data_IF_983249181794
#
_entry.id   IF_983249181794
#
_cell.length_a   1.000
_cell.length_b   1.000
_cell.length_c   1.000
_cell.angle_alpha   90.00
_cell.angle_beta   90.00
_cell.angle_gamma   90.00
#
_symmetry.space_group_name_H-M   'P 1'
#
loop_
_entity.id
_entity.type
_entity.pdbx_description
1 polymer ?
#
# COMPACT_ATOMS: atom_id res chain seq x y z
N UNK A 1 -16.36 31.65 -10.70
CA UNK A 1 -16.95 30.52 -11.31
C UNK A 1 -17.73 29.32 -10.65
N UNK A 2 -18.08 29.56 -9.34
CA UNK A 2 -18.97 28.57 -8.82
C UNK A 2 -20.31 28.27 -8.94
N UNK A 3 -21.12 29.17 -9.68
CA UNK A 3 -22.78 29.18 -10.06
C UNK A 3 -23.10 28.31 -11.19
N UNK A 4 -22.46 27.27 -11.65
CA UNK A 4 -22.96 26.31 -12.67
C UNK A 4 -23.13 24.95 -12.50
N UNK A 5 -22.91 24.92 -11.55
CA UNK A 5 -22.84 23.24 -10.54
C UNK A 5 -24.37 23.11 -9.96
N UNK A 6 -25.27 23.61 -10.32
CA UNK A 6 -26.35 23.54 -9.17
C UNK A 6 -27.74 22.71 -9.92
N UNK A 7 -27.84 22.82 -11.33
CA UNK A 7 -28.95 22.74 -12.19
C UNK A 7 -28.88 20.79 -12.80
N UNK A 8 -27.59 20.26 -12.25
CA UNK A 8 -27.38 18.85 -11.80
C UNK A 8 -28.59 18.04 -11.06
N UNK A 9 -29.30 18.12 -10.15
CA UNK A 9 -29.05 17.41 -8.42
C UNK A 9 -30.45 16.81 -8.78
N UNK A 10 -31.57 17.53 -9.59
CA UNK A 10 -32.92 17.19 -9.66
C UNK A 10 -33.47 16.13 -10.49
N UNK A 11 -32.76 14.81 -11.03
CA UNK A 11 -33.34 13.58 -11.92
C UNK A 11 -33.84 12.85 -10.79
N UNK A 12 -35.27 12.20 -10.84
CA UNK A 12 -36.37 11.37 -9.95
C UNK A 12 -35.41 9.91 -10.21
N UNK A 13 -34.66 8.97 -9.71
CA UNK A 13 -34.87 7.92 -10.39
C UNK A 13 -36.03 7.24 -10.32
N UNK A 14 -36.06 6.08 -11.31
CA UNK A 14 -37.63 5.61 -12.02
C UNK A 14 -37.68 4.48 -11.15
N UNK A 15 -39.42 4.13 -10.47
CA UNK A 15 -39.75 3.14 -9.70
C UNK A 15 -39.11 2.25 -10.39
N UNK A 16 -38.71 1.29 -9.41
CA UNK A 16 -38.60 -0.35 -9.92
C UNK A 16 -40.23 -1.10 -9.69
N UNK A 17 -41.04 -1.21 -10.26
CA UNK A 17 -42.30 -2.04 -9.67
C UNK A 17 -42.12 -3.41 -9.53
N UNK A 18 -41.72 -4.15 -8.42
CA UNK A 18 -41.77 -5.28 -8.72
C UNK A 18 -43.75 -5.94 -8.80
N UNK A 19 -43.20 -6.47 -10.06
CA UNK A 19 -44.38 -6.85 -10.73
C UNK A 19 -43.94 -9.02 -10.27
N UNK A 20 -44.72 -9.02 -9.17
CA UNK A 20 -45.16 -10.27 -8.42
C UNK A 20 -45.24 -11.80 -9.66
N UNK A 21 -44.30 -12.64 -10.04
CA UNK A 21 -44.67 -13.51 -11.03
C UNK A 21 -44.04 -14.45 -9.87
N UNK A 22 -45.32 -15.77 -10.06
CA UNK A 22 -45.76 -16.96 -9.16
C UNK A 22 -44.36 -17.89 -9.03
N UNK A 23 -44.32 -18.57 -7.95
CA UNK A 23 -43.36 -19.59 -8.19
C UNK A 23 -44.21 -21.15 -8.56
N UNK A 24 -43.38 -21.48 -9.50
CA UNK A 24 -43.79 -23.12 -10.26
C UNK A 24 -43.28 -23.86 -8.63
N UNK A 25 -44.49 -24.47 -8.31
CA UNK A 25 -44.48 -26.09 -7.78
C UNK A 25 -43.64 -26.96 -8.50
N UNK A 26 -42.55 -27.24 -7.90
CA UNK A 26 -41.76 -28.52 -8.72
C UNK A 26 -41.92 -29.81 -7.69
N UNK A 27 -42.24 -30.65 -8.55
CA UNK A 27 -42.66 -32.17 -7.66
C UNK A 27 -41.26 -32.79 -6.91
N UNK A 28 -41.48 -33.43 -6.27
CA UNK A 28 -40.27 -34.18 -5.16
C UNK A 28 -40.34 -35.70 -6.32
N UNK A 29 -38.99 -36.05 -6.47
CA UNK A 29 -38.57 -37.15 -6.99
C UNK A 29 -37.80 -38.07 -6.16
N UNK A 30 -37.97 -39.65 -5.77
CA UNK A 30 -37.57 -40.51 -4.78
C UNK A 30 -36.35 -40.49 -5.03
N UNK A 31 -36.50 -41.25 -3.28
CA UNK A 31 -35.08 -42.44 -2.72
C UNK A 31 -34.70 -43.04 -3.67
N UNK A 32 -33.03 -42.73 -4.04
CA UNK A 32 -31.95 -43.61 -4.45
C UNK A 32 -31.35 -43.27 -5.34
N UNK A 33 -29.60 -43.26 -4.99
CA UNK A 33 -28.40 -43.30 -5.88
C UNK A 33 -27.99 -42.25 -5.99
N UNK A 34 -26.69 -42.38 -5.67
CA UNK A 34 -25.22 -41.62 -6.50
C UNK A 34 -24.92 -40.17 -6.19
N UNK A 35 -24.01 -39.72 -5.36
CA UNK A 35 -23.43 -38.58 -4.85
C UNK A 35 -22.92 -37.98 -6.72
N UNK A 36 -22.96 -36.55 -6.54
CA UNK A 36 -22.93 -36.01 -7.74
C UNK A 36 -21.71 -35.95 -7.58
N UNK A 37 -21.07 -36.24 -8.77
CA UNK A 37 -19.27 -35.82 -9.31
C UNK A 37 -19.20 -34.37 -9.52
N UNK A 38 -18.26 -33.70 -8.50
CA UNK A 38 -17.46 -31.99 -8.31
C UNK A 38 -17.12 -31.99 -9.70
N UNK A 39 -17.68 -30.66 -10.57
CA UNK A 39 -17.32 -30.55 -11.63
C UNK A 39 -15.90 -30.26 -11.70
N UNK A 40 -15.19 -30.79 -12.86
CA UNK A 40 -13.61 -31.02 -13.02
C UNK A 40 -12.78 -30.08 -13.10
N UNK A 41 -13.42 -29.00 -13.12
CA UNK A 41 -12.71 -27.57 -12.52
C UNK A 41 -11.74 -27.22 -11.02
N UNK A 42 -12.52 -28.62 -10.52
CA UNK A 42 -11.91 -28.13 -8.66
C UNK A 42 -11.39 -29.25 -8.52
N UNK A 43 -10.91 -30.04 -9.54
CA UNK A 43 -9.33 -30.73 -9.73
C UNK A 43 -8.26 -30.52 -10.33
N UNK A 44 -8.47 -28.77 -10.40
CA UNK A 44 -7.29 -28.33 -11.25
C UNK A 44 -6.66 -27.85 -9.54
N UNK A 45 -5.86 -29.64 -9.71
CA UNK A 45 -4.54 -29.69 -8.25
C UNK A 45 -3.62 -28.83 -9.67
N UNK A 46 -2.96 -27.98 -8.52
CA UNK A 46 -1.74 -26.52 -8.69
C UNK A 46 -0.89 -27.82 -9.16
N UNK A 47 -0.99 -28.55 -10.78
CA UNK A 47 0.28 -29.35 -11.26
C UNK A 47 1.33 -28.44 -10.88
N UNK A 48 2.30 -29.33 -10.08
CA UNK A 48 4.01 -28.81 -9.80
C UNK A 48 4.20 -28.94 -11.62
N UNK A 49 4.15 -27.49 -12.19
CA UNK A 49 5.07 -27.44 -13.30
C UNK A 49 6.72 -28.45 -13.16
N UNK A 50 6.65 -29.09 -14.26
CA UNK A 50 7.46 -30.10 -14.57
C UNK A 50 9.11 -29.19 -14.40
N UNK A 51 10.05 -29.61 -13.46
CA UNK A 51 11.48 -29.53 -13.55
C UNK A 51 11.77 -28.78 -14.87
N UNK A 52 11.64 -27.45 -14.80
CA UNK A 52 11.88 -27.06 -16.33
C UNK A 52 10.72 -25.92 -17.52
N UNK A 53 9.51 -26.09 -16.77
CA UNK A 53 8.16 -25.41 -17.12
C UNK A 53 8.22 -23.94 -17.38
N UNK A 54 8.25 -23.32 -16.10
CA UNK A 54 7.78 -21.40 -16.00
C UNK A 54 9.36 -20.75 -15.75
N UNK A 55 9.76 -21.12 -14.70
CA UNK A 55 10.82 -21.18 -14.43
C UNK A 55 12.64 -20.69 -15.44
N UNK A 56 12.53 -21.98 -16.58
CA UNK A 56 13.45 -21.92 -17.58
C UNK A 56 13.06 -20.77 -18.64
N UNK A 57 11.52 -21.03 -18.46
CA UNK A 57 10.99 -19.64 -19.89
C UNK A 57 11.39 -18.26 -18.99
N UNK A 58 11.23 -18.14 -17.64
CA UNK A 58 11.20 -16.77 -17.49
C UNK A 58 12.69 -16.78 -17.36
N UNK A 59 13.82 -17.06 -16.93
CA UNK A 59 15.37 -17.16 -17.14
C UNK A 59 15.49 -16.72 -18.51
N UNK A 60 15.18 -17.76 -19.66
CA UNK A 60 15.47 -17.46 -20.66
C UNK A 60 15.35 -15.75 -21.51
N UNK A 61 13.97 -15.40 -20.36
CA UNK A 61 13.13 -14.45 -21.33
C UNK A 61 14.04 -12.91 -21.41
N UNK A 62 13.93 -12.02 -22.53
CA UNK A 62 14.15 -10.91 -22.68
C UNK A 62 14.20 -9.94 -22.03
N UNK A 63 13.66 -9.56 -21.08
CA UNK A 63 14.13 -9.07 -20.05
C UNK A 63 14.99 -9.54 -18.95
N UNK A 64 15.34 -10.72 -19.20
CA UNK A 64 16.51 -11.22 -17.83
C UNK A 64 17.67 -10.84 -18.61
N UNK A 65 17.61 -11.26 -20.24
CA UNK A 65 18.72 -11.17 -20.98
C UNK A 65 18.92 -9.58 -20.59
N UNK A 66 18.49 -9.05 -20.93
CA UNK A 66 18.87 -7.45 -20.55
C UNK A 66 19.11 -7.23 -19.47
N UNK A 67 19.06 -7.16 -18.27
CA UNK A 67 19.40 -7.28 -16.91
C UNK A 67 20.44 -8.06 -17.08
N UNK A 68 20.68 -9.14 -17.45
CA UNK A 68 22.22 -9.52 -17.65
C UNK A 68 23.16 -8.63 -18.25
N UNK A 69 23.16 -8.19 -19.81
CA UNK A 69 23.76 -7.12 -20.15
C UNK A 69 24.26 -6.39 -19.56
N UNK A 70 23.01 -5.14 -18.84
CA UNK A 70 23.10 -4.41 -17.95
C UNK A 70 23.95 -4.69 -17.03
N UNK A 71 24.33 -5.19 -16.14
CA UNK A 71 25.34 -6.48 -15.12
C UNK A 71 26.43 -6.29 -15.65
N UNK A 72 26.82 -7.09 -16.85
CA UNK A 72 27.69 -7.09 -17.64
C UNK A 72 28.71 -6.05 -18.19
N UNK A 73 27.93 -4.97 -18.64
CA UNK A 73 28.28 -3.50 -19.26
C UNK A 73 28.56 -2.61 -18.49
N UNK A 74 27.91 -2.61 -16.84
CA UNK A 74 28.39 -2.02 -16.22
C UNK A 74 29.64 -2.70 -14.60
N UNK A 75 29.65 -4.01 -15.61
CA UNK A 75 31.13 -4.39 -14.42
C UNK A 75 32.13 -4.05 -15.24
N UNK A 76 31.85 -4.22 -16.62
CA UNK A 76 33.25 -3.58 -17.67
C UNK A 76 33.31 -2.71 -17.78
N UNK A 77 32.80 -1.67 -17.80
CA UNK A 77 32.78 0.02 -17.89
C UNK A 77 33.62 0.02 -16.35
N UNK A 78 33.41 -0.07 -15.51
CA UNK A 78 33.75 -0.25 -14.10
C UNK A 78 35.25 -0.59 -13.94
N UNK A 79 35.63 -1.98 -14.07
CA UNK A 79 36.08 -2.42 -13.41
C UNK A 79 36.68 -3.08 -12.14
N UNK A 80 35.16 -2.95 -11.57
CA UNK A 80 35.32 -2.87 -10.12
C UNK A 80 34.86 -4.57 -9.59
N UNK A 81 35.49 -4.96 -8.22
CA UNK A 81 34.81 -6.59 -8.16
C UNK A 81 33.48 -6.29 -8.61
N UNK A 82 32.89 -7.91 -8.43
CA UNK A 82 32.00 -8.35 -8.43
C UNK A 82 30.40 -7.49 -7.48
N UNK A 83 30.71 -7.66 -6.31
CA UNK A 83 30.09 -6.84 -5.29
C UNK A 83 29.79 -5.57 -5.70
N UNK A 84 31.00 -4.44 -5.88
CA UNK A 84 31.00 -3.39 -6.01
C UNK A 84 30.11 -3.09 -7.43
N UNK A 85 30.19 -3.52 -8.40
CA UNK A 85 29.27 -3.56 -9.45
C UNK A 85 28.31 -3.63 -9.22
N UNK A 86 27.72 -4.79 -8.86
CA UNK A 86 25.80 -5.13 -8.46
C UNK A 86 25.60 -3.92 -8.00
N UNK A 87 27.01 -3.29 -6.90
CA UNK A 87 25.95 -2.27 -5.49
C UNK A 87 25.61 -0.90 -6.71
N UNK A 88 26.62 -0.62 -7.52
CA UNK A 88 26.53 0.72 -8.32
C UNK A 88 25.83 0.36 -9.34
N UNK A 89 25.50 -0.69 -9.59
CA UNK A 89 24.50 -0.92 -10.85
C UNK A 89 23.51 -0.87 -10.08
N UNK A 90 22.77 -1.12 -8.56
CA UNK A 90 21.82 -1.10 -8.20
C UNK A 90 21.46 0.14 -8.21
N UNK A 91 22.46 1.42 -7.09
CA UNK A 91 22.33 2.48 -6.94
C UNK A 91 22.02 3.41 -8.35
N UNK A 92 23.01 3.15 -9.64
CA UNK A 92 22.24 3.65 -10.76
C UNK A 92 20.75 3.32 -11.66
N UNK A 93 19.97 2.24 -11.65
CA UNK A 93 18.84 1.60 -11.58
C UNK A 93 18.16 2.35 -10.61
N UNK A 94 17.75 2.54 -9.51
CA UNK A 94 17.11 2.66 -8.00
C UNK A 94 17.40 4.24 -8.71
N UNK A 95 18.10 5.28 -9.14
CA UNK A 95 18.62 6.78 -9.53
C UNK A 95 18.08 7.27 -10.55
N UNK A 96 18.03 6.47 -11.61
CA UNK A 96 17.59 6.89 -13.12
C UNK A 96 16.02 6.55 -12.94
N UNK A 97 15.66 5.53 -12.61
CA UNK A 97 14.66 5.02 -12.70
C UNK A 97 13.57 5.30 -11.35
N UNK A 98 13.92 4.62 -10.15
CA UNK A 98 13.21 4.37 -9.32
C UNK A 98 12.43 5.76 -8.54
N UNK A 99 13.85 6.66 -7.86
CA UNK A 99 13.81 7.95 -7.85
C UNK A 99 12.70 9.08 -8.45
N UNK A 100 13.02 9.34 -9.73
CA UNK A 100 11.83 9.70 -10.87
C UNK A 100 10.39 9.38 -9.98
N UNK A 101 10.26 7.83 -10.49
CA UNK A 101 8.92 7.26 -10.04
C UNK A 101 8.65 7.79 -8.99
N UNK A 102 9.07 7.22 -7.90
CA UNK A 102 8.79 7.62 -6.64
C UNK A 102 9.03 8.95 -5.97
N UNK A 103 9.50 10.05 -6.62
CA UNK A 103 9.10 11.59 -6.29
C UNK A 103 7.74 11.42 -7.07
N UNK A 104 7.53 11.33 -8.55
CA UNK A 104 6.29 11.14 -8.87
C UNK A 104 4.99 10.68 -7.90
N UNK A 105 4.92 9.46 -7.02
CA UNK A 105 4.45 8.78 -6.29
C UNK A 105 3.94 9.94 -4.82
N UNK A 106 5.47 10.18 -4.26
CA UNK A 106 4.96 11.47 -3.31
C UNK A 106 4.26 12.43 -3.75
N UNK A 107 4.72 13.30 -5.52
CA UNK A 107 3.99 14.41 -5.83
C UNK A 107 1.90 14.06 -5.40
N UNK A 108 2.29 12.27 -6.14
CA UNK A 108 0.41 12.47 -6.03
C UNK A 108 -0.29 11.87 -4.97
N UNK A 109 0.42 11.42 -3.89
CA UNK A 109 0.61 11.11 -2.39
C UNK A 109 0.32 12.84 -1.88
N UNK A 110 1.50 13.18 -1.69
CA UNK A 110 0.59 15.13 -1.31
C UNK A 110 -0.70 15.54 -1.81
N UNK A 111 -0.60 15.25 -3.28
CA UNK A 111 -1.62 16.09 -3.88
C UNK A 111 -3.44 15.48 -3.11
N UNK A 112 -3.39 14.07 -2.77
CA UNK A 112 -4.09 13.01 -2.18
C UNK A 112 -4.41 13.57 -0.81
N UNK A 113 -3.21 13.83 -0.29
CA UNK A 113 -3.43 14.78 1.49
C UNK A 113 -3.60 15.73 1.54
N UNK A 114 -3.70 17.27 0.44
CA UNK A 114 -4.57 18.28 0.07
C UNK A 114 -5.82 18.17 -0.21
N UNK A 115 -6.41 17.69 -0.35
CA UNK A 115 -7.80 16.55 -0.47
C UNK A 115 -8.21 16.31 0.15
N UNK A 116 -7.82 15.71 1.48
CA UNK A 116 -8.35 15.26 2.51
C UNK A 116 -9.27 16.17 3.18
N UNK A 117 -8.77 17.33 3.84
CA UNK A 117 -9.56 18.21 4.43
C UNK A 117 -11.37 18.59 3.17
N UNK A 118 -11.12 18.71 1.89
CA UNK A 118 -12.26 18.80 1.13
C UNK A 118 -13.17 17.50 1.28
N UNK A 119 -12.82 16.51 1.40
CA UNK A 119 -13.42 14.80 0.88
C UNK A 119 -13.82 14.77 2.83
N UNK A 120 -13.53 15.24 4.10
CA UNK A 120 -13.86 15.49 5.31
C UNK A 120 -14.86 16.19 5.11
N UNK A 121 -15.02 17.29 4.59
CA UNK A 121 -16.31 18.17 4.26
C UNK A 121 -17.30 17.65 3.65
N UNK A 122 -17.41 17.49 2.54
CA UNK A 122 -18.04 16.13 1.88
C UNK A 122 -18.86 15.32 2.27
N UNK A 123 -17.90 14.76 3.41
CA UNK A 123 -18.34 13.52 3.98
C UNK A 123 -19.25 13.75 5.28
N UNK A 124 -18.81 15.14 5.79
CA UNK A 124 -19.82 15.52 6.96
C UNK A 124 -21.47 16.23 5.99
N UNK A 125 -21.31 16.68 5.54
CA UNK A 125 -22.60 17.29 4.91
C UNK A 125 -23.60 16.11 4.15
N UNK A 126 -22.43 14.82 3.19
CA UNK A 126 -23.20 13.67 3.24
C UNK A 126 -23.71 12.93 3.62
N UNK A 127 -22.89 12.74 4.90
CA UNK A 127 -23.48 11.81 6.55
C UNK A 127 -24.79 12.67 6.44
N UNK A 128 -24.77 13.76 7.18
CA UNK A 128 -26.50 14.38 7.55
C UNK A 128 -27.31 14.44 6.21
N UNK A 129 -27.22 14.73 5.30
CA UNK A 129 -28.34 14.49 4.22
C UNK A 129 -28.93 12.90 4.17
N UNK A 130 -27.74 12.17 4.15
CA UNK A 130 -28.53 10.59 4.18
C UNK A 130 -29.04 10.33 5.33
N UNK A 131 -28.39 10.63 6.52
CA UNK A 131 -29.29 10.59 7.84
C UNK A 131 -30.75 11.51 7.70
N UNK A 132 -30.32 12.30 7.46
CA UNK A 132 -32.09 13.12 7.15
C UNK A 132 -33.01 12.27 6.17
N UNK A 133 -32.42 11.60 5.03
CA UNK A 133 -33.13 11.18 3.71
C UNK A 133 -33.53 10.05 4.77
N UNK A 134 -32.84 9.14 5.33
CA UNK A 134 -32.88 8.02 5.88
C UNK A 134 -34.48 7.79 7.28
N UNK A 135 -34.36 8.89 7.79
CA UNK A 135 -35.71 9.08 8.61
C UNK A 135 -36.68 9.23 7.83
N UNK A 136 -36.67 10.07 6.70
CA UNK A 136 -37.96 10.50 5.96
C UNK A 136 -38.20 9.58 5.31
N UNK A 137 -37.79 8.82 4.36
CA UNK A 137 -38.12 7.43 3.72
C UNK A 137 -38.15 6.63 4.35
N UNK A 138 -37.73 6.19 6.09
CA UNK A 138 -37.93 4.85 6.51
C UNK A 138 -36.82 3.96 5.98
N UNK A 139 -35.55 4.29 5.66
CA UNK A 139 -34.78 3.42 5.17
C UNK A 139 -34.14 2.60 5.97
N UNK A 140 -33.74 1.09 5.58
CA UNK A 140 -32.92 0.18 6.42
C UNK A 140 -32.04 0.45 6.41
N UNK A 141 -30.98 0.30 7.78
CA UNK A 141 -29.47 0.69 7.37
C UNK A 141 -28.64 0.05 6.83
N UNK A 142 -28.65 -1.17 6.35
CA UNK A 142 -27.85 -1.37 5.09
C UNK A 142 -28.15 -0.44 4.26
N UNK A 143 -29.37 0.03 3.58
CA UNK A 143 -29.62 0.47 2.27
C UNK A 143 -29.24 2.09 2.44
N UNK A 144 -28.87 2.94 3.64
CA UNK A 144 -28.25 3.78 4.73
C UNK A 144 -26.78 4.02 4.38
N UNK A 145 -25.98 3.02 4.59
CA UNK A 145 -25.24 2.42 4.57
C UNK A 145 -23.98 2.62 2.89
N UNK A 146 -24.92 1.90 2.00
CA UNK A 146 -24.33 1.84 1.10
C UNK A 146 -24.96 2.65 -0.15
N UNK A 147 -25.73 3.42 0.19
CA UNK A 147 -26.23 4.51 -0.58
C UNK A 147 -25.24 5.97 0.34
N UNK A 148 -24.48 5.79 1.08
CA UNK A 148 -23.65 6.82 1.55
C UNK A 148 -22.13 6.04 0.93
N UNK A 149 -21.51 4.89 1.06
CA UNK A 149 -20.50 4.40 0.08
C UNK A 149 -20.82 4.49 -1.00
N UNK A 150 -21.50 4.86 -1.75
CA UNK A 150 -21.77 4.63 -3.10
C UNK A 150 -21.61 6.12 -3.92
N UNK A 151 -22.52 7.09 -2.59
CA UNK A 151 -22.44 8.90 -2.99
C UNK A 151 -20.88 9.46 -2.84
N UNK A 152 -20.28 8.70 -1.57
CA UNK A 152 -19.14 8.90 -1.36
C UNK A 152 -17.64 8.37 -2.18
N UNK A 153 -17.85 7.21 -2.45
CA UNK A 153 -16.95 6.97 -3.91
C UNK A 153 -17.27 7.82 -5.07
N UNK A 154 -18.68 8.31 -5.30
CA UNK A 154 -18.54 9.33 -6.71
C UNK A 154 -17.85 10.44 -6.55
N UNK A 155 -17.84 10.78 -5.50
CA UNK A 155 -17.81 12.54 -5.24
C UNK A 155 -16.01 12.04 -5.15
N UNK A 156 -15.32 11.29 -4.10
CA UNK A 156 -14.27 11.12 -4.31
C UNK A 156 -13.54 11.12 -5.49
N UNK A 157 -14.30 10.04 -6.75
CA UNK A 157 -13.80 9.61 -7.69
C UNK A 157 -13.72 11.36 -8.55
N UNK A 158 -14.76 11.71 -8.46
CA UNK A 158 -14.90 13.61 -9.17
C UNK A 158 -13.91 14.00 -8.58
N UNK A 159 -13.46 14.11 -7.21
CA UNK A 159 -12.42 15.10 -6.96
C UNK A 159 -10.68 14.56 -7.65
N UNK A 160 -10.57 13.66 -7.75
CA UNK A 160 -9.39 12.75 -8.09
C UNK A 160 -9.32 12.46 -9.61
N UNK A 161 -10.32 12.77 -10.24
CA UNK A 161 -10.57 13.41 -12.04
C UNK A 161 -10.29 14.95 -12.03
N UNK A 162 -10.73 15.42 -11.17
CA UNK A 162 -10.72 16.86 -11.41
C UNK A 162 -9.04 17.76 -10.73
N UNK A 163 -8.21 16.90 -9.98
CA UNK A 163 -6.90 17.48 -9.74
C UNK A 163 -5.91 16.60 -10.06
N UNK A 164 -6.35 15.08 -11.29
CA UNK A 164 -5.82 14.64 -11.97
C UNK A 164 -4.70 13.37 -11.35
N UNK A 165 -5.38 13.27 -9.39
CA UNK A 165 -4.24 12.25 -8.86
C UNK A 165 -4.58 11.02 -8.32
N UNK A 166 -5.02 10.42 -9.68
CA UNK A 166 -6.06 9.07 -9.05
C UNK A 166 -4.29 8.21 -8.53
N UNK A 167 -5.50 7.52 -7.67
CA UNK A 167 -4.38 6.44 -6.66
C UNK A 167 -3.69 5.67 -7.25
N UNK A 168 -3.97 5.02 -8.61
CA UNK A 168 -3.48 4.28 -9.14
C UNK A 168 -2.00 4.67 -9.65
N UNK A 169 -2.09 5.77 -9.92
CA UNK A 169 -0.72 6.80 -10.50
C UNK A 169 0.05 6.40 -9.09
N UNK A 170 0.02 6.72 -8.02
CA UNK A 170 0.94 6.06 -6.74
C UNK A 170 1.27 5.04 -6.62
N UNK A 171 0.35 3.96 -7.37
CA UNK A 171 0.81 2.52 -7.44
C UNK A 171 1.65 2.33 -8.65
N UNK A 172 2.28 3.03 -9.54
CA UNK A 172 3.15 2.56 -10.23
C UNK A 172 4.17 1.91 -10.11
N UNK A 173 4.84 2.55 -9.10
CA UNK A 173 6.21 2.49 -8.21
C UNK A 173 6.04 0.89 -8.16
N UNK A 174 5.23 -0.04 -7.49
CA UNK A 174 4.88 -0.79 -6.84
C UNK A 174 5.15 -1.98 -8.63
N UNK A 175 4.33 -1.68 -9.56
CA UNK A 175 4.05 -2.22 -10.35
C UNK A 175 5.62 -2.48 -11.48
N UNK A 176 6.28 -0.95 -11.25
CA UNK A 176 7.63 -1.47 -12.20
C UNK A 176 8.64 -2.03 -10.72
N UNK A 177 8.86 -1.78 -9.48
CA UNK A 177 9.41 -2.43 -9.17
C UNK A 177 9.95 -4.04 -8.86
N UNK A 178 8.61 -4.70 -8.16
CA UNK A 178 8.51 -5.94 -8.43
C UNK A 178 8.68 -6.66 -9.46
N UNK A 179 8.78 -6.48 -10.59
CA UNK A 179 9.33 -6.81 -11.93
C UNK A 179 10.80 -7.15 -11.96
N UNK A 180 10.95 -5.71 -12.34
CA UNK A 180 12.71 -5.42 -12.35
C UNK A 180 12.75 -6.04 -11.26
N UNK A 181 12.92 -6.32 -10.10
CA UNK A 181 13.44 -6.85 -8.92
C UNK A 181 13.40 -8.35 -9.30
N UNK A 182 12.59 -8.93 -9.86
CA UNK A 182 12.43 -10.60 -9.86
C UNK A 182 13.20 -10.72 -11.01
N UNK A 183 13.36 -10.17 -12.55
CA UNK A 183 14.29 -10.07 -13.45
C UNK A 183 15.70 -9.58 -13.22
N UNK A 184 16.32 -9.04 -12.28
CA UNK A 184 17.71 -8.82 -11.52
C UNK A 184 17.76 -9.84 -10.82
N UNK A 185 16.91 -10.30 -9.79
CA UNK A 185 17.15 -11.75 -9.07
C UNK A 185 17.89 -12.87 -10.22
N UNK A 186 16.78 -13.27 -10.86
CA UNK A 186 17.27 -14.46 -12.40
C UNK A 186 17.80 -13.89 -12.68
N UNK A 187 18.35 -13.19 -13.39
CA UNK A 187 19.56 -12.82 -13.99
C UNK A 187 20.98 -13.02 -13.24
N UNK A 188 20.82 -12.34 -11.83
CA UNK A 188 22.24 -12.79 -10.58
C UNK A 188 22.48 -14.53 -10.42
N UNK A 189 20.56 -15.40 -10.49
CA UNK A 189 21.08 -16.44 -10.68
C UNK A 189 21.83 -17.05 -11.49
N UNK A 190 21.58 -16.93 -12.60
CA UNK A 190 21.97 -17.16 -13.78
C UNK A 190 23.13 -17.24 -13.76
N UNK A 191 23.89 -15.99 -13.57
CA UNK A 191 25.43 -16.18 -13.62
C UNK A 191 26.04 -16.90 -12.28
N UNK A 192 24.74 -16.92 -11.42
CA UNK A 192 25.42 -18.01 -9.72
C UNK A 192 25.42 -19.38 -10.27
N UNK A 193 24.39 -20.07 -11.33
CA UNK A 193 24.20 -21.39 -11.61
C UNK A 193 25.06 -21.31 -13.13
N UNK A 194 26.21 -20.57 -13.97
CA UNK A 194 26.38 -20.50 -15.12
C UNK A 194 25.63 -21.64 -16.15
N UNK A 195 24.00 -20.37 -16.14
CA UNK A 195 23.09 -20.86 -17.42
C UNK A 195 23.54 -20.29 -18.50
N UNK A 196 24.33 -19.09 -18.15
CA UNK A 196 24.92 -17.94 -19.36
C UNK A 196 25.96 -18.66 -20.18
N UNK A 197 25.63 -18.72 -21.20
CA UNK A 197 26.37 -20.06 -22.49
C UNK A 197 27.64 -19.18 -22.72
N UNK A 198 28.69 -19.15 -22.46
CA UNK A 198 30.07 -18.47 -22.60
C UNK A 198 30.07 -17.84 -24.10
N UNK A 199 29.96 -16.20 -23.88
CA UNK A 199 30.35 -15.52 -25.11
C UNK A 199 31.51 -14.96 -24.62
N UNK A 200 32.01 -14.74 -23.18
CA UNK A 200 33.15 -14.04 -23.35
C UNK A 200 34.26 -14.86 -21.93
N UNK A 201 35.17 -15.78 -22.59
CA UNK A 201 36.29 -16.27 -22.03
C UNK A 201 36.96 -16.57 -20.68
N UNK A 202 35.82 -15.92 -19.91
CA UNK A 202 36.31 -16.55 -18.68
C UNK A 202 34.97 -17.24 -18.24
N UNK A 203 34.42 -17.65 -17.42
CA UNK A 203 33.15 -17.96 -16.61
C UNK A 203 32.57 -17.16 -15.74
N UNK A 204 31.68 -16.47 -16.16
CA UNK A 204 31.60 -15.45 -15.00
C UNK A 204 31.06 -16.01 -13.71
N UNK A 205 30.65 -17.01 -13.73
CA UNK A 205 30.73 -17.97 -12.47
C UNK A 205 32.23 -17.64 -11.82
N UNK A 206 33.41 -17.80 -12.06
CA UNK A 206 34.63 -18.05 -11.28
C UNK A 206 34.73 -16.79 -11.17
N UNK A 207 34.67 -15.75 -11.52
CA UNK A 207 34.80 -14.40 -11.44
C UNK A 207 33.70 -13.65 -10.17
N UNK A 208 32.25 -14.45 -10.03
CA UNK A 208 31.71 -13.77 -8.88
C UNK A 208 31.98 -14.96 -7.52
N UNK A 209 32.88 -16.38 -7.97
CA UNK A 209 32.93 -16.88 -6.75
C UNK A 209 34.38 -16.08 -6.34
N UNK A 210 35.06 -15.83 -6.82
CA UNK A 210 36.20 -15.03 -6.52
C UNK A 210 36.69 -13.75 -6.04
N UNK A 211 35.08 -13.58 -6.49
CA UNK A 211 34.95 -11.38 -6.41
C UNK A 211 33.99 -10.88 -4.90
N UNK A 212 34.19 -11.29 -4.40
CA UNK A 212 33.96 -11.26 -3.11
C UNK A 212 34.28 -9.79 -2.14
N UNK A 213 33.94 -9.76 -0.38
CA UNK A 213 34.62 -8.99 0.15
C UNK A 213 34.07 -8.96 1.64
N UNK A 214 35.54 -8.95 2.86
CA UNK A 214 35.25 -9.09 4.22
C UNK A 214 34.75 -11.02 4.26
N UNK A 215 33.54 -11.00 4.89
CA UNK A 215 33.05 -12.04 5.67
C UNK A 215 32.79 -12.95 4.32
N UNK A 216 32.24 -12.31 3.36
CA UNK A 216 31.47 -13.58 1.95
C UNK A 216 32.71 -13.27 0.63
N UNK A 217 33.54 -14.21 0.77
CA UNK A 217 34.45 -14.38 -0.10
C UNK A 217 34.11 -15.04 -1.27
N UNK A 218 32.76 -15.59 -1.51
CA UNK A 218 32.06 -16.02 -2.50
C UNK A 218 30.49 -15.51 -2.89
N UNK A 219 30.30 -14.86 -3.69
CA UNK A 219 28.99 -14.55 -4.00
C UNK A 219 27.82 -15.58 -4.19
N UNK A 220 28.48 -16.61 -4.78
CA UNK A 220 27.77 -17.93 -5.44
C UNK A 220 27.35 -18.92 -4.50
N UNK A 221 28.30 -18.83 -2.82
CA UNK A 221 27.67 -19.49 -1.91
C UNK A 221 26.51 -18.91 -1.21
N UNK A 222 26.18 -19.63 -0.43
CA UNK A 222 24.58 -19.32 0.61
C UNK A 222 25.77 -18.66 1.95
N UNK A 223 25.64 -17.46 2.20
CA UNK A 223 25.64 -17.05 3.62
C UNK A 223 25.90 -17.74 4.56
N UNK A 224 27.02 -18.53 4.63
CA UNK A 224 27.17 -19.33 6.16
C UNK A 224 27.11 -18.58 8.02
N UNK A 225 27.37 -17.45 7.56
CA UNK A 225 27.56 -16.72 8.59
C UNK A 225 26.06 -15.78 9.35
N UNK A 226 24.81 -15.94 8.33
CA UNK A 226 23.77 -15.70 8.49
C UNK A 226 23.84 -13.72 8.98
N UNK A 227 24.83 -13.21 8.42
CA UNK A 227 25.86 -11.90 8.81
C UNK A 227 24.54 -10.97 7.95
N UNK A 228 24.65 -11.35 6.77
CA UNK A 228 23.75 -10.54 5.45
C UNK A 228 22.16 -10.25 5.75
N UNK A 229 21.50 -11.73 6.30
CA UNK A 229 19.90 -12.12 6.83
C UNK A 229 19.44 -10.87 7.62
N UNK A 230 20.65 -11.20 8.68
CA UNK A 230 20.69 -10.21 10.22
C UNK A 230 20.29 -8.90 9.86
N UNK A 231 21.66 -8.43 8.84
CA UNK A 231 21.89 -6.77 9.04
C UNK A 231 20.78 -6.11 7.94
N UNK A 232 20.26 -6.88 7.22
CA UNK A 232 19.05 -6.55 6.68
C UNK A 232 17.60 -6.47 7.08
N UNK A 233 17.59 -7.06 8.17
CA UNK A 233 16.58 -7.54 9.25
C UNK A 233 16.85 -6.03 10.24
N UNK A 234 17.93 -5.94 10.37
CA UNK A 234 18.18 -4.82 12.03
C UNK A 234 18.00 -3.64 11.10
N UNK A 235 18.79 -3.69 9.66
CA UNK A 235 18.51 -2.16 9.29
C UNK A 235 17.30 -1.81 8.63
N UNK A 236 16.10 -2.56 8.73
CA UNK A 236 14.54 -2.34 8.41
C UNK A 236 13.89 -1.92 9.22
N UNK A 237 14.45 -2.75 10.85
CA UNK A 237 13.83 -2.61 11.93
C UNK A 237 14.28 -1.28 12.68
N UNK A 238 15.75 -0.84 12.31
CA UNK A 238 16.01 0.72 12.80
C UNK A 238 15.07 1.70 11.64
N UNK A 239 14.53 1.47 10.44
CA UNK A 239 13.90 2.28 9.39
C UNK A 239 12.65 2.21 9.90
N UNK A 240 11.78 1.57 10.62
CA UNK A 240 10.13 1.11 10.83
C UNK A 240 10.39 2.38 12.58
N UNK A 241 11.66 1.97 13.60
CA UNK A 241 11.25 2.37 14.74
C UNK A 241 12.09 3.85 14.51
N UNK A 242 12.82 4.43 13.65
CA UNK A 242 12.83 5.74 13.24
C UNK A 242 11.57 6.22 13.10
N UNK A 243 10.76 5.91 12.30
CA UNK A 243 9.59 6.12 12.08
C UNK A 243 8.26 6.27 13.46
N UNK A 244 8.55 5.03 14.21
CA UNK A 244 7.41 5.73 15.27
C UNK A 244 8.38 6.48 16.17
N UNK A 245 9.54 6.46 16.27
CA UNK A 245 10.03 7.28 17.44
C UNK A 245 9.83 8.98 16.69
N UNK A 246 9.25 9.33 15.50
CA UNK A 246 9.12 10.44 14.95
C UNK A 246 7.55 10.58 15.10
N UNK A 247 6.73 9.79 15.15
CA UNK A 247 5.40 9.59 15.69
C UNK A 247 5.29 9.88 17.31
N UNK A 248 6.12 9.25 17.67
CA UNK A 248 5.90 9.19 19.40
C UNK A 248 6.14 10.89 19.91
N UNK A 249 7.35 11.42 19.73
CA UNK A 249 7.71 12.71 19.64
C UNK A 249 7.22 13.31 19.25
N UNK A 250 6.01 12.92 18.16
CA UNK A 250 4.96 14.53 17.33
C UNK A 250 3.92 14.76 18.65
N UNK A 251 3.59 13.49 19.07
CA UNK A 251 2.33 12.89 19.83
C UNK A 251 2.57 13.59 21.21
N UNK A 252 3.54 13.39 21.87
CA UNK A 252 4.03 14.15 23.03
C UNK A 252 4.43 15.50 22.83
N UNK A 253 4.65 16.08 21.94
CA UNK A 253 4.76 17.71 21.76
C UNK A 253 3.21 17.82 21.56
N UNK A 254 2.71 17.46 21.21
CA UNK A 254 1.00 17.82 20.85
C UNK A 254 0.19 17.81 22.28
N UNK A 255 0.45 16.19 22.98
CA UNK A 255 -0.07 16.40 24.41
C UNK A 255 0.50 18.16 24.90
N UNK A 256 1.70 17.89 25.11
CA UNK A 256 2.58 19.23 25.84
C UNK A 256 1.86 20.12 25.43
N UNK A 257 1.40 20.64 24.21
CA UNK A 257 1.18 21.80 23.33
C UNK A 257 -0.20 21.89 24.40
N UNK A 258 -1.18 20.45 24.13
CA UNK A 258 -2.37 21.01 24.87
C UNK A 258 -2.63 20.86 25.81
N UNK A 259 -1.97 20.31 27.03
CA UNK A 259 -1.97 20.63 28.27
C UNK A 259 -1.04 21.99 28.70
N UNK A 260 -0.52 22.28 28.41
CA UNK A 260 0.00 23.51 27.97
C UNK A 260 -1.10 24.80 27.98
N UNK A 261 -1.70 24.87 26.74
CA UNK A 261 -2.68 25.60 26.89
C UNK A 261 -4.14 25.50 27.74
N UNK A 262 -4.06 24.60 28.57
CA UNK A 262 -5.25 23.43 29.17
C UNK A 262 -4.88 24.59 30.83
N UNK A 263 -3.35 25.05 30.90
CA UNK A 263 -3.36 25.24 31.96
C UNK A 263 -3.81 27.10 32.42
N UNK A 264 -3.83 27.16 33.51
CA UNK A 264 -4.88 28.84 33.73
C UNK A 264 -3.73 29.69 33.87
N UNK A 265 -2.33 29.37 34.77
CA UNK A 265 -1.23 30.31 34.67
C UNK A 265 -0.59 30.19 33.06
N UNK A 266 -0.89 29.22 32.14
CA UNK A 266 -0.08 29.75 30.89
C UNK A 266 -1.39 30.68 30.05
N UNK A 267 -2.29 30.41 30.34
CA UNK A 267 -3.45 31.34 29.65
C UNK A 267 -3.18 32.20 29.98
N UNK A 268 -3.45 32.83 31.04
CA UNK A 268 -3.26 33.88 32.05
C UNK A 268 -1.91 34.89 31.60
N UNK A 269 -0.84 34.19 31.13
CA UNK A 269 0.55 34.66 30.46
C UNK A 269 0.40 34.70 29.22
N UNK A 270 -0.17 34.44 28.42
CA UNK A 270 -0.48 34.48 26.88
C UNK A 270 -1.57 35.12 26.85
N UNK A 271 -2.46 36.33 27.60
CA UNK A 271 -3.77 36.69 27.26
C UNK A 271 -5.11 36.48 26.67
N UNK A 272 -5.19 34.78 26.77
CA UNK A 272 -5.89 34.03 25.84
C UNK A 272 -7.72 34.34 26.93
N UNK A 273 -8.05 35.03 26.09
CA UNK A 273 -9.83 35.46 26.76
C UNK A 273 -10.13 34.64 27.11
N UNK A 274 -11.08 34.15 28.54
CA UNK A 274 -12.02 32.89 29.44
C UNK A 274 -12.69 33.16 28.49
N UNK A 275 -12.95 31.57 28.02
CA UNK A 275 -14.59 31.04 27.90
C UNK A 275 -15.44 30.54 29.17
N UNK A 276 -17.04 31.22 28.93
CA UNK A 276 -17.58 30.19 29.84
C UNK A 276 -17.78 29.04 30.55
N UNK A 277 -17.19 28.15 29.50
CA UNK A 277 -17.19 26.52 29.72
C UNK A 277 -15.76 26.01 30.72
N UNK A 278 -14.58 27.03 30.91
CA UNK A 278 -13.48 26.91 31.43
C UNK A 278 -13.60 26.53 33.06
N UNK A 279 -13.29 25.06 33.60
CA UNK A 279 -13.55 24.55 34.25
C UNK A 279 -12.12 25.39 35.69
N UNK A 280 -12.60 25.18 36.68
CA UNK A 280 -11.59 25.70 37.67
C UNK A 280 -10.31 24.76 37.87
N UNK A 281 -10.81 23.44 37.77
CA UNK A 281 -9.88 22.63 37.92
C UNK A 281 -9.43 21.83 36.43
N UNK A 282 -8.74 22.12 35.72
CA UNK A 282 -8.64 21.21 34.26
C UNK A 282 -7.96 20.30 34.45
N UNK A 283 -7.04 19.81 35.19
CA UNK A 283 -6.10 18.69 35.29
C UNK A 283 -7.20 17.94 35.75
N UNK A 284 -7.81 17.95 36.59
CA UNK A 284 -8.71 16.88 37.57
C UNK A 284 -9.98 16.38 37.02
N UNK A 285 -10.40 17.55 36.26
CA UNK A 285 -11.82 17.05 35.52
C UNK A 285 -11.23 16.55 34.35
N UNK A 286 -9.99 16.52 33.63
CA UNK A 286 -9.20 15.96 32.73
C UNK A 286 -8.80 13.95 33.05
N UNK A 287 -8.19 14.36 34.13
CA UNK A 287 -8.26 12.90 34.98
C UNK A 287 -9.14 12.11 35.23
N UNK A 288 -10.65 12.84 35.59
CA UNK A 288 -11.80 12.19 35.73
C UNK A 288 -12.27 11.73 34.92
N UNK A 289 -12.74 12.23 33.81
CA UNK A 289 -13.00 11.80 32.39
C UNK A 289 -12.58 10.74 31.80
N UNK A 290 -11.03 10.58 31.86
CA UNK A 290 -10.36 9.54 31.25
C UNK A 290 -10.17 8.48 31.89
N UNK A 291 -10.20 8.46 34.13
CA UNK A 291 -10.83 7.43 34.75
C UNK A 291 -12.52 6.87 34.20
N UNK A 292 -13.68 7.50 33.98
CA UNK A 292 -14.70 7.17 33.81
C UNK A 292 -14.72 6.76 32.44
N UNK A 293 -13.94 7.16 31.29
CA UNK A 293 -14.03 6.57 29.95
C UNK A 293 -13.12 5.47 29.80
N UNK A 294 -11.94 5.08 30.46
CA UNK A 294 -11.38 4.14 30.53
C UNK A 294 -11.40 2.67 31.34
N UNK A 295 -11.53 3.21 32.65
CA UNK A 295 -11.78 2.20 33.53
C UNK A 295 -12.77 2.04 34.76
N UNK A 296 -13.80 3.19 34.06
CA UNK A 296 -15.02 2.63 34.50
C UNK A 296 -16.06 1.84 33.67
N UNK A 297 -15.71 1.23 32.57
CA UNK A 297 -16.36 0.74 31.35
C UNK A 297 -16.09 -0.97 31.32
N UNK A 298 -14.99 -0.88 32.30
CA UNK A 298 -14.85 -2.72 32.59
C UNK A 298 -15.41 -2.93 33.85
#
# INVERSE_FOLDING_TARGET
MLHRLGGRWLRPLPTLQLRARGLPLVPAPPSGAKAPALPVWAVASVSAAGAGGWYEALAASAPVRGAEAVLLGAHAATGLPWWGSILLTTVALRGAVTLPLAAYQHYILAKVENLQPEIKNIARHLNQEVAVRANQLGWSKRVARLTYLKNMRRFVSELYVRDNCHPFKATVLIWIQLPMWIFMSVALRNFSTGATNSEAGFSVQEQLATGGVLWFPDLTALDSTWILPISVGVVNLLIVESIALYWLCSSLMGLSQNLLLRSPGFRQLCRIPLTKSDSKTPYKDLFAAFYTKFISRK
#
